data_IF_124896478479
#
_entry.id   IF_124896478479
#
_cell.length_a   1.000
_cell.length_b   1.000
_cell.length_c   1.000
_cell.angle_alpha   90.00
_cell.angle_beta   90.00
_cell.angle_gamma   90.00
#
_symmetry.space_group_name_H-M   'P 1'
#
loop_
_entity.id
_entity.type
_entity.pdbx_description
1 polymer ?
#
# COMPACT_ATOMS: atom_id res chain seq x y z
N UNK A 1 8.63 -2.97 -10.14
CA UNK A 1 7.26 -3.59 -10.59
C UNK A 1 6.63 -4.01 -9.75
N UNK A 2 4.78 -3.42 -9.83
CA UNK A 2 3.87 -3.06 -8.70
C UNK A 2 2.90 -3.84 -9.73
N UNK A 3 2.55 -5.29 -9.05
CA UNK A 3 1.53 -6.17 -9.41
C UNK A 3 0.20 -5.68 -8.89
N UNK A 4 -0.72 -5.28 -9.76
CA UNK A 4 -1.66 -5.29 -9.27
C UNK A 4 -2.91 -6.37 -9.22
N UNK A 5 -3.06 -7.00 -8.07
CA UNK A 5 -3.96 -8.45 -8.53
C UNK A 5 -5.51 -8.24 -8.28
N UNK A 6 -6.12 -7.46 -8.21
CA UNK A 6 -7.08 -6.90 -8.56
C UNK A 6 -7.92 -6.99 -9.39
N UNK A 7 -6.83 -6.81 -10.26
CA UNK A 7 -7.56 -6.93 -11.82
C UNK A 7 -7.38 -8.66 -12.34
N UNK A 8 -6.95 -9.42 -11.05
CA UNK A 8 -6.62 -10.58 -11.84
C UNK A 8 -8.44 -11.49 -11.44
N UNK A 9 -8.39 -12.21 -12.89
CA UNK A 9 -10.02 -13.10 -12.63
C UNK A 9 -9.95 -14.08 -11.67
N UNK A 10 -8.57 -14.74 -11.86
CA UNK A 10 -8.77 -16.25 -10.88
C UNK A 10 -7.78 -15.36 -9.18
N UNK A 11 -8.27 -14.73 -8.96
CA UNK A 11 -7.59 -13.92 -7.60
C UNK A 11 -7.52 -14.72 -6.06
N UNK A 12 -8.49 -15.09 -6.25
CA UNK A 12 -9.25 -16.20 -5.26
C UNK A 12 -9.06 -17.43 -5.38
N UNK A 13 -8.27 -17.59 -6.06
CA UNK A 13 -7.24 -19.21 -6.31
C UNK A 13 -6.26 -18.89 -6.33
N UNK A 14 -5.64 -18.86 -5.12
CA UNK A 14 -4.09 -18.74 -4.81
C UNK A 14 -3.18 -19.40 -5.62
N UNK A 15 -3.54 -20.91 -5.72
CA UNK A 15 -2.72 -21.45 -6.88
C UNK A 15 -2.10 -20.90 -8.49
N UNK A 16 -2.86 -20.21 -8.69
CA UNK A 16 -3.42 -19.70 -9.97
C UNK A 16 -2.48 -18.51 -10.02
N UNK A 17 -3.04 -17.27 -8.90
CA UNK A 17 -2.00 -16.50 -8.25
C UNK A 17 -0.79 -16.67 -8.04
N UNK A 18 -0.11 -17.55 -7.18
CA UNK A 18 0.96 -17.94 -7.34
C UNK A 18 1.86 -18.15 -8.61
N UNK A 19 1.33 -19.57 -9.23
CA UNK A 19 1.74 -19.78 -10.68
C UNK A 19 1.92 -18.56 -11.80
N UNK A 20 1.09 -17.49 -11.49
CA UNK A 20 1.23 -16.26 -12.33
C UNK A 20 2.48 -15.47 -11.91
N UNK A 21 2.63 -15.18 -10.35
CA UNK A 21 3.87 -14.51 -9.75
C UNK A 21 4.89 -15.43 -10.45
N UNK A 22 4.91 -16.39 -9.79
CA UNK A 22 6.70 -17.31 -10.55
C UNK A 22 6.75 -17.13 -11.80
N UNK A 23 5.52 -17.26 -12.82
CA UNK A 23 6.04 -16.75 -14.57
C UNK A 23 6.44 -15.13 -14.26
N UNK A 24 6.04 -14.73 -13.41
CA UNK A 24 6.84 -13.00 -13.41
C UNK A 24 8.04 -13.12 -13.04
N UNK A 25 7.70 -13.74 -12.03
CA UNK A 25 9.52 -13.68 -11.06
C UNK A 25 10.63 -14.89 -12.40
N UNK A 26 10.22 -15.02 -12.62
CA UNK A 26 11.18 -15.46 -14.09
C UNK A 26 11.61 -14.77 -14.68
N UNK A 27 10.37 -13.48 -15.20
CA UNK A 27 10.70 -12.85 -16.37
C UNK A 27 11.45 -11.64 -15.71
N UNK A 28 11.30 -11.29 -14.67
CA UNK A 28 11.81 -10.05 -13.98
C UNK A 28 12.82 -10.15 -13.36
N UNK A 29 13.57 -11.20 -13.20
CA UNK A 29 14.66 -11.98 -12.20
C UNK A 29 14.86 -10.94 -10.81
N UNK A 30 16.03 -10.21 -10.59
CA UNK A 30 15.87 -9.42 -9.29
C UNK A 30 15.67 -8.32 -9.38
N UNK A 31 14.60 -8.40 -10.18
CA UNK A 31 13.97 -6.73 -9.99
C UNK A 31 12.68 -7.04 -8.83
N UNK A 32 12.42 -6.21 -7.94
CA UNK A 32 11.81 -5.84 -7.17
C UNK A 32 10.26 -6.13 -7.71
N UNK A 33 9.39 -6.92 -7.46
CA UNK A 33 8.15 -6.68 -7.32
C UNK A 33 7.01 -6.45 -5.80
N UNK A 34 6.16 -5.69 -6.02
CA UNK A 34 5.26 -5.38 -5.26
C UNK A 34 4.15 -5.90 -5.53
N UNK A 35 3.63 -6.54 -4.67
CA UNK A 35 2.83 -7.41 -4.45
C UNK A 35 1.20 -6.31 -4.07
N UNK A 36 0.03 -6.15 -4.85
CA UNK A 36 -0.81 -5.35 -4.58
C UNK A 36 -2.55 -5.83 -4.93
N UNK A 37 -3.16 -6.24 -3.65
CA UNK A 37 -4.64 -6.25 -3.87
C UNK A 37 -5.52 -4.54 -3.40
N UNK A 38 -5.66 -4.04 -4.23
CA UNK A 38 -6.57 -2.67 -3.97
C UNK A 38 -7.86 -2.61 -4.27
N UNK A 39 -8.46 -2.95 -2.61
CA UNK A 39 -9.92 -3.31 -2.65
C UNK A 39 -10.92 -2.52 -3.07
N UNK A 40 -12.02 -2.60 -3.66
CA UNK A 40 -13.07 -1.32 -4.37
C UNK A 40 -13.28 -0.60 -2.93
N UNK A 41 -12.82 -0.64 -1.76
CA UNK A 41 -13.17 1.06 -0.51
C UNK A 41 -12.08 1.86 -1.34
N UNK A 42 -10.92 1.32 -1.31
CA UNK A 42 -9.91 2.17 -1.88
C UNK A 42 -9.30 2.18 -3.64
N UNK A 43 -10.58 1.73 -4.58
CA UNK A 43 -10.46 2.26 -5.46
C UNK A 43 -9.99 1.18 -6.85
N UNK A 44 -10.14 0.43 -6.06
CA UNK A 44 -10.11 -1.04 -6.47
C UNK A 44 -10.70 -1.56 -7.60
N UNK A 45 -10.29 -3.12 -7.69
CA UNK A 45 -11.68 -3.93 -8.81
C UNK A 45 -12.62 -4.50 -8.40
N UNK A 46 -11.85 -5.09 -7.06
CA UNK A 46 -12.80 -6.03 -6.35
C UNK A 46 -13.17 -5.82 -5.09
N UNK A 47 -13.96 -6.31 -4.79
CA UNK A 47 -14.50 -6.10 -2.85
C UNK A 47 -13.75 -7.50 -2.56
N UNK A 48 -12.83 -7.62 -1.15
CA UNK A 48 -12.95 -8.83 -0.18
C UNK A 48 -13.32 -8.31 0.93
N UNK A 49 -13.55 -9.72 1.58
CA UNK A 49 -13.77 -10.12 3.28
C UNK A 49 -11.83 -9.74 3.66
N UNK A 50 -12.41 -9.36 4.65
CA UNK A 50 -11.06 -8.91 5.78
C UNK A 50 -10.24 -9.82 6.31
N UNK A 51 -10.60 -11.24 6.24
CA UNK A 51 -9.75 -12.52 6.28
C UNK A 51 -9.63 -13.35 5.02
N UNK A 52 -10.03 -13.18 4.72
CA UNK A 52 -9.63 -13.41 3.15
C UNK A 52 -8.66 -12.38 2.12
N UNK A 53 -8.27 -11.15 2.71
CA UNK A 53 -7.51 -10.49 2.42
C UNK A 53 -6.34 -10.40 2.96
N UNK A 54 -6.33 -10.71 4.38
CA UNK A 54 -5.31 -10.49 5.34
C UNK A 54 -4.62 -12.12 4.80
N UNK A 55 -5.02 -13.42 4.62
CA UNK A 55 -4.56 -14.67 3.97
C UNK A 55 -3.99 -14.44 2.82
N UNK A 56 -4.65 -13.48 1.95
CA UNK A 56 -4.40 -12.76 0.11
C UNK A 56 -2.41 -12.63 0.59
N UNK A 57 -2.74 -11.61 1.37
CA UNK A 57 -1.44 -10.82 1.83
C UNK A 57 -0.44 -11.84 2.52
N UNK A 58 -0.70 -12.60 3.15
CA UNK A 58 -0.20 -13.04 3.84
C UNK A 58 0.50 -14.84 3.07
N UNK A 59 -0.29 -15.40 2.19
CA UNK A 59 0.30 -16.19 1.18
C UNK A 59 1.07 -15.35 0.37
N UNK A 60 0.69 -14.34 -0.16
CA UNK A 60 1.57 -14.07 -1.12
C UNK A 60 2.96 -13.68 -0.67
N UNK A 61 3.28 -12.75 1.02
CA UNK A 61 4.47 -13.00 1.41
C UNK A 61 5.23 -14.02 1.80
N UNK A 62 4.72 -15.62 1.77
CA UNK A 62 5.32 -16.63 2.24
C UNK A 62 5.84 -17.55 1.01
N UNK A 63 5.50 -16.93 -0.19
CA UNK A 63 5.92 -17.49 -1.70
C UNK A 63 7.41 -17.52 -1.89
N UNK A 64 7.93 -16.63 -1.31
CA UNK A 64 9.36 -16.00 -1.64
C UNK A 64 9.22 -14.83 -3.22
N UNK A 65 8.39 -14.94 -3.76
CA UNK A 65 8.14 -14.21 -5.05
C UNK A 65 8.17 -13.09 -5.16
N UNK A 66 7.65 -12.51 -4.14
CA UNK A 66 7.86 -10.80 -3.85
C UNK A 66 8.72 -10.51 -3.21
N UNK A 67 8.89 -9.21 -3.34
CA UNK A 67 9.54 -8.22 -2.21
C UNK A 67 8.92 -7.17 -1.32
N UNK A 68 7.86 -6.79 -1.66
CA UNK A 68 6.91 -6.31 -1.26
C UNK A 68 5.61 -5.93 -1.68
N UNK A 69 4.72 -6.48 -0.17
CA UNK A 69 3.27 -6.03 0.07
C UNK A 69 2.79 -4.56 0.49
N UNK A 70 1.32 -4.73 -0.12
CA UNK A 70 0.73 -3.89 -0.21
C UNK A 70 -0.37 -4.11 0.88
N UNK A 71 -0.19 -2.92 2.15
CA UNK A 71 -1.90 -3.41 2.96
C UNK A 71 -2.02 -1.89 3.15
N UNK A 72 -3.74 -2.05 3.16
CA UNK A 72 -4.33 -0.80 3.39
C UNK A 72 -4.62 -0.23 5.05
N UNK A 73 -4.35 0.61 4.86
CA UNK A 73 -3.80 1.46 6.84
C UNK A 73 -5.09 1.36 7.70
N UNK A 74 -6.01 1.81 7.22
CA UNK A 74 -7.65 1.86 7.22
C UNK A 74 -8.06 0.56 7.54
N UNK A 75 -7.68 -1.01 6.85
CA UNK A 75 -8.61 -1.94 7.15
C UNK A 75 -8.82 -2.25 8.38
N UNK A 76 -8.00 -1.97 9.74
CA UNK A 76 -7.71 -2.33 10.95
C UNK A 76 -6.35 -2.62 11.46
N UNK A 77 -6.21 -2.14 12.35
CA UNK A 77 -4.86 -1.90 13.30
C UNK A 77 -4.33 -3.03 13.19
N UNK A 78 -5.10 -4.71 13.84
CA UNK A 78 -4.61 -5.88 13.93
C UNK A 78 -4.26 -6.65 12.38
N UNK A 79 -5.16 -6.16 11.54
CA UNK A 79 -5.42 -6.59 10.46
C UNK A 79 -3.96 -6.35 9.54
N UNK A 80 -3.57 -4.61 9.71
CA UNK A 80 -2.29 -4.62 9.55
C UNK A 80 -1.10 -5.46 10.26
N UNK A 81 -1.01 -5.17 11.35
CA UNK A 81 0.20 -5.62 12.51
C UNK A 81 -0.13 -7.46 12.21
N UNK A 82 -0.74 -7.97 11.79
CA UNK A 82 -0.61 -9.26 11.10
C UNK A 82 -0.37 -9.42 9.66
N UNK A 83 -0.41 -8.71 9.00
CA UNK A 83 0.17 -8.70 7.39
C UNK A 83 1.96 -8.22 7.46
N UNK A 84 1.75 -7.46 8.58
CA UNK A 84 3.78 -6.53 8.66
C UNK A 84 4.29 -8.00 9.62
N UNK A 85 3.82 -8.69 10.39
CA UNK A 85 4.30 -9.83 10.79
C UNK A 85 4.72 -11.29 10.31
N UNK A 86 3.59 -11.33 9.22
CA UNK A 86 3.72 -12.42 8.21
C UNK A 86 5.01 -11.94 7.63
N UNK A 87 4.68 -11.17 6.75
CA UNK A 87 5.84 -10.19 6.16
C UNK A 87 7.41 -10.08 6.58
N UNK A 88 7.26 -9.38 7.86
CA UNK A 88 8.69 -9.48 7.95
C UNK A 88 9.59 -10.73 8.27
N UNK A 89 8.75 -11.71 9.07
CA UNK A 89 9.13 -13.28 8.88
C UNK A 89 9.73 -14.01 8.01
N UNK A 90 8.98 -13.11 7.04
CA UNK A 90 9.47 -13.74 5.32
C UNK A 90 10.19 -12.98 4.94
N UNK A 91 10.87 -11.64 5.44
CA UNK A 91 12.04 -10.78 4.85
C UNK A 91 11.41 -9.71 3.64
N UNK A 92 10.11 -10.16 3.23
CA UNK A 92 9.13 -8.94 2.47
C UNK A 92 9.45 -7.58 3.41
N UNK A 93 8.76 -6.68 2.37
CA UNK A 93 8.74 -5.26 2.84
C UNK A 93 7.64 -5.23 3.15
N UNK A 94 6.88 -4.38 3.53
CA UNK A 94 5.68 -3.76 3.86
C UNK A 94 5.29 -2.50 3.71
N UNK A 95 4.12 -1.70 2.84
CA UNK A 95 4.03 -0.37 2.02
C UNK A 95 2.43 -0.20 2.63
N UNK A 96 2.23 0.71 3.83
CA UNK A 96 0.79 0.78 4.33
C UNK A 96 0.43 1.90 3.79
N UNK A 97 -0.61 1.61 2.74
CA UNK A 97 -1.35 2.39 2.00
C UNK A 97 -2.66 3.18 2.57
N UNK A 98 -2.62 4.04 1.91
CA UNK A 98 -4.54 4.69 2.10
C UNK A 98 -4.35 6.00 1.01
N UNK A 99 -6.01 5.77 0.55
CA UNK A 99 -6.15 6.41 -0.76
C UNK A 99 -7.64 6.98 -0.95
N UNK A 100 -7.37 8.50 -0.77
CA UNK A 100 -8.64 9.49 -0.32
C UNK A 100 -9.29 9.84 -2.20
N UNK A 101 -10.04 9.33 -2.56
CA UNK A 101 -10.35 9.51 -3.70
C UNK A 101 -11.78 11.03 -3.76
N UNK A 102 -11.82 11.73 -2.58
CA UNK A 102 -12.49 12.51 -2.55
C UNK A 102 -12.08 13.62 -2.53
N UNK A 103 -10.88 13.82 -1.11
CA UNK A 103 -9.85 15.46 -0.99
C UNK A 103 -9.02 14.98 -1.13
N UNK A 104 -8.36 16.21 -0.60
CA UNK A 104 -6.93 16.07 0.45
C UNK A 104 -7.17 16.47 1.53
N UNK A 105 -7.11 16.04 2.58
CA UNK A 105 -7.52 15.94 4.07
C UNK A 105 -6.65 17.33 4.74
N UNK A 106 -6.52 17.83 5.73
CA UNK A 106 -5.48 19.02 6.47
C UNK A 106 -4.56 18.13 6.79
N UNK A 107 -3.49 18.99 6.26
CA UNK A 107 -1.95 18.74 6.89
C UNK A 107 -1.59 17.91 8.13
N UNK A 108 -2.63 18.19 9.51
CA UNK A 108 -1.83 17.59 10.25
C UNK A 108 -2.84 15.81 10.08
N UNK A 109 -3.72 15.96 9.77
CA UNK A 109 -4.42 14.53 9.49
C UNK A 109 -3.82 13.51 8.63
N UNK A 110 -2.80 13.85 7.25
CA UNK A 110 -2.04 13.64 6.57
C UNK A 110 -0.53 13.01 7.13
N UNK A 111 -0.55 13.72 8.45
CA UNK A 111 0.92 13.32 9.16
C UNK A 111 0.31 12.27 9.95
N UNK A 112 -0.62 12.84 10.58
CA UNK A 112 -0.65 11.49 11.60
C UNK A 112 -1.44 10.46 11.05
N UNK A 113 -2.02 10.46 9.81
CA UNK A 113 -2.01 9.11 8.86
C UNK A 113 -1.01 8.41 8.36
N UNK A 114 -0.14 8.51 8.44
CA UNK A 114 1.51 8.80 7.89
C UNK A 114 2.00 7.96 9.19
N UNK A 115 2.47 8.75 10.39
CA UNK A 115 2.95 8.17 11.34
C UNK A 115 2.17 7.08 11.98
N UNK A 116 0.90 7.08 11.89
CA UNK A 116 0.24 5.70 12.21
C UNK A 116 0.53 4.66 11.46
N UNK A 117 0.73 4.49 10.18
CA UNK A 117 1.61 3.54 9.30
C UNK A 117 2.51 3.02 9.82
N UNK A 118 3.39 4.08 10.07
CA UNK A 118 5.17 4.17 11.19
C UNK A 118 4.57 2.82 12.09
N UNK A 119 4.10 3.85 13.14
CA UNK A 119 3.40 2.97 14.43
C UNK A 119 3.35 1.58 14.42
N UNK A 120 2.30 1.27 13.26
CA UNK A 120 2.21 0.07 12.87
C UNK A 120 2.61 -0.90 12.70
N UNK A 121 4.02 -0.53 11.79
CA UNK A 121 5.66 -0.97 11.73
C UNK A 121 5.73 -1.17 9.94
N UNK A 122 5.06 -0.50 9.33
CA UNK A 122 5.11 -0.34 8.11
C UNK A 122 6.46 0.17 7.42
N UNK A 123 7.25 -0.61 6.89
CA UNK A 123 8.22 -0.23 6.23
C UNK A 123 8.26 1.16 4.96
N UNK A 124 7.19 1.43 4.40
CA UNK A 124 7.16 2.79 3.53
C UNK A 124 5.37 3.32 4.42
N UNK A 125 5.17 4.18 5.09
CA UNK A 125 4.02 4.58 4.80
C UNK A 125 3.43 5.14 3.53
N UNK A 126 2.59 5.16 3.32
CA UNK A 126 2.19 5.35 1.26
C UNK A 126 0.38 6.51 1.48
N UNK A 127 -0.10 8.07 1.35
CA UNK A 127 -0.60 8.52 1.08
C UNK A 127 -1.02 8.68 0.04
N UNK A 128 -2.25 8.69 -0.37
CA UNK A 128 -2.23 9.16 -2.05
C UNK A 128 -3.87 10.11 -2.10
N UNK A 129 -3.80 11.02 -2.34
CA UNK A 129 -5.19 12.19 -2.36
C UNK A 129 -5.37 12.61 -3.33
N UNK A 130 -7.13 13.35 -3.54
CA UNK A 130 -7.16 14.03 -4.74
C UNK A 130 -7.25 15.66 -3.83
N UNK A 131 -6.31 15.87 -5.06
CA UNK A 131 -6.60 17.28 -5.19
C UNK A 131 -7.33 18.09 -5.70
N UNK A 132 -8.72 18.93 -5.14
CA UNK A 132 -9.83 20.02 -5.62
C UNK A 132 -9.05 21.23 -6.39
N UNK A 133 -7.47 21.97 -5.90
CA UNK A 133 -7.24 23.41 -6.15
C UNK A 133 -5.82 23.34 -5.99
N UNK A 134 -5.23 24.38 -6.40
CA UNK A 134 -3.70 24.03 -6.11
C UNK A 134 -3.24 23.88 -4.56
N UNK A 135 -4.06 24.79 -3.68
CA UNK A 135 -3.96 24.87 -2.23
C UNK A 135 -3.67 23.66 -1.51
N UNK A 136 -4.55 22.39 -2.15
CA UNK A 136 -4.28 21.02 -1.78
C UNK A 136 -2.84 20.35 -1.88
N UNK A 137 -2.66 21.11 -3.18
CA UNK A 137 -1.38 20.29 -3.62
C UNK A 137 -0.05 21.20 -2.50
N UNK A 138 0.11 22.37 -2.53
CA UNK A 138 0.61 22.61 -1.45
C UNK A 138 0.68 22.12 0.22
N UNK A 139 -0.59 21.39 0.67
CA UNK A 139 -0.98 21.17 1.63
C UNK A 139 -0.32 19.38 1.81
N UNK A 140 -0.05 19.08 0.60
CA UNK A 140 0.38 17.81 1.09
C UNK A 140 1.89 18.02 0.85
N UNK A 141 2.41 18.63 -0.07
CA UNK A 141 3.89 19.30 -0.13
C UNK A 141 4.13 19.72 1.40
N UNK A 142 3.72 20.10 1.78
CA UNK A 142 3.80 20.83 3.70
C UNK A 142 3.56 19.83 4.61
N UNK A 143 2.74 18.36 4.55
CA UNK A 143 2.49 17.38 5.35
C UNK A 143 4.11 16.52 4.63
N UNK A 144 4.40 16.77 3.84
CA UNK A 144 5.51 15.58 3.34
C UNK A 144 7.03 16.04 4.06
N UNK A 145 6.68 17.72 3.97
CA UNK A 145 8.21 18.00 4.61
C UNK A 145 7.98 18.10 6.20
N UNK A 146 7.00 18.04 6.81
CA UNK A 146 6.75 18.27 8.27
C UNK A 146 6.91 16.61 8.35
N UNK A 147 6.40 15.41 7.60
CA UNK A 147 6.72 13.95 8.27
C UNK A 147 8.09 13.60 8.24
N UNK A 148 8.53 14.41 6.85
CA UNK A 148 10.36 13.71 6.99
C UNK A 148 10.85 14.64 7.53
N UNK A 149 10.78 15.93 8.11
CA UNK A 149 11.81 16.51 8.96
C UNK A 149 11.41 16.24 10.46
N UNK A 150 10.05 16.05 11.04
CA UNK A 150 10.08 16.56 12.01
C UNK A 150 9.71 14.47 13.07
N UNK A 151 9.17 13.57 11.93
CA UNK A 151 8.70 12.01 12.18
C UNK A 151 8.89 11.32 11.68
N UNK A 152 9.68 11.09 10.63
CA UNK A 152 9.71 9.87 9.38
C UNK A 152 11.28 9.01 10.27
N UNK A 153 11.02 8.00 10.48
CA UNK A 153 12.91 7.50 10.43
C UNK A 153 12.65 6.27 9.04
N UNK A 154 12.02 6.37 8.23
CA UNK A 154 12.06 5.60 7.06
C UNK A 154 11.86 6.63 5.87
N UNK A 155 11.32 5.71 4.72
CA UNK A 155 10.89 6.21 3.25
C UNK A 155 9.57 6.62 3.49
N UNK A 156 8.89 7.68 3.15
CA UNK A 156 7.25 7.42 2.87
C UNK A 156 7.05 7.82 1.41
N UNK A 157 6.01 7.57 1.22
CA UNK A 157 5.20 7.71 -0.32
C UNK A 157 4.16 9.11 -0.13
N UNK A 158 4.15 10.02 -0.80
CA UNK A 158 3.04 10.97 -0.76
C UNK A 158 2.59 11.49 -2.33
N UNK A 159 1.86 11.17 -2.57
CA UNK A 159 0.61 11.56 -4.23
C UNK A 159 -0.53 12.06 -4.55
N UNK A 160 -0.58 12.60 -5.27
CA UNK A 160 -1.72 13.34 -6.27
C UNK A 160 -1.97 11.92 -7.12
N UNK A 161 -3.47 11.84 -6.58
CA UNK A 161 -4.11 10.97 -6.84
C UNK A 161 -4.44 11.36 -9.09
N UNK A 162 -4.68 12.64 -8.93
CA UNK A 162 -4.73 14.03 -10.33
C UNK A 162 -3.51 14.62 -10.46
N UNK A 163 -3.46 14.88 -11.75
CA UNK A 163 -2.50 16.18 -11.86
C UNK A 163 -2.69 17.22 -11.19
N UNK A 164 -2.20 18.03 -10.34
CA UNK A 164 -2.05 19.56 -10.46
C UNK A 164 -2.96 20.30 -11.04
N UNK A 165 -4.13 20.76 -10.37
CA UNK A 165 -5.40 21.94 -11.36
C UNK A 165 -4.18 22.60 -11.74
N UNK A 166 -4.44 23.28 -12.82
CA UNK A 166 -3.60 23.97 -13.80
C UNK A 166 -4.75 26.03 -13.58
#
# INVERSE_FOLDING_TARGET
VERRVDWYEDIFDFTKTEATMQALREVLGEMPILFTFRTSKEGGEKAIETEAYVELNQNAAKTGLVDLVDVEAFTGDDVVKAVVETAHANGVKVIASNHDFHKTPAKEEIVSRLRKMQELGADIPKIAVMPQNKKDVLTLLAATEEMVSEYADRPIITCLLYTSPS
#
